data_IF_384578588698
#
_entry.id   IF_384578588698
#
_cell.length_a   1.000
_cell.length_b   1.000
_cell.length_c   1.000
_cell.angle_alpha   90.00
_cell.angle_beta   90.00
_cell.angle_gamma   90.00
#
_symmetry.space_group_name_H-M   'P 1'
#
loop_
_entity.id
_entity.type
_entity.pdbx_description
1 polymer ?
#
# COMPACT_ATOMS: atom_id res chain seq x y z
N UNK A 1 -4.08 -27.62 -13.01
CA UNK A 1 -4.35 -27.27 -11.82
C UNK A 1 -5.06 -25.97 -12.44
N UNK A 2 -6.30 -25.30 -11.71
CA UNK A 2 -7.39 -24.22 -12.50
C UNK A 2 -6.55 -23.26 -12.43
N UNK A 3 -6.29 -21.99 -13.15
CA UNK A 3 -5.45 -20.53 -13.01
C UNK A 3 -5.87 -20.10 -11.82
N UNK A 4 -7.12 -20.17 -11.47
CA UNK A 4 -8.04 -19.76 -10.18
C UNK A 4 -7.89 -20.33 -9.31
N UNK A 5 -7.83 -21.04 -9.00
CA UNK A 5 -6.92 -21.99 -8.12
C UNK A 5 -5.54 -21.60 -7.39
N UNK A 6 -4.81 -21.16 -8.31
CA UNK A 6 -3.55 -20.74 -7.86
C UNK A 6 -3.22 -19.52 -7.63
N UNK A 7 -4.01 -18.70 -8.28
CA UNK A 7 -4.70 -17.04 -7.97
C UNK A 7 -5.40 -17.54 -6.17
N UNK A 8 -6.40 -18.06 -6.50
CA UNK A 8 -6.58 -17.96 -4.54
C UNK A 8 -5.86 -18.90 -3.50
N UNK A 9 -4.87 -19.81 -4.12
CA UNK A 9 -3.77 -20.08 -2.80
C UNK A 9 -2.89 -18.74 -2.75
N UNK A 10 -2.66 -18.02 -3.58
CA UNK A 10 -1.88 -16.92 -3.57
C UNK A 10 -2.47 -16.24 -2.54
N UNK A 11 -3.79 -16.04 -2.74
CA UNK A 11 -4.21 -14.68 -1.77
C UNK A 11 -4.00 -15.46 -0.72
N UNK A 12 -4.64 -16.80 -0.17
CA UNK A 12 -4.64 -16.92 0.92
C UNK A 12 -3.30 -17.36 1.55
N UNK A 13 -2.24 -17.56 1.08
CA UNK A 13 -0.98 -17.82 1.47
C UNK A 13 -0.28 -16.90 2.31
N UNK A 14 -0.86 -15.74 1.19
CA UNK A 14 -0.49 -14.11 1.62
C UNK A 14 -1.29 -13.26 2.78
N UNK A 15 -2.30 -13.62 2.99
CA UNK A 15 -3.15 -13.18 4.03
C UNK A 15 -2.81 -14.32 5.52
N UNK A 16 -2.33 -15.55 5.21
CA UNK A 16 -1.83 -16.13 6.11
C UNK A 16 -0.57 -15.64 6.65
N UNK A 17 0.24 -15.18 5.52
CA UNK A 17 1.39 -14.94 5.98
C UNK A 17 1.45 -13.82 6.91
N UNK A 18 0.46 -12.60 6.51
CA UNK A 18 0.38 -11.14 6.59
C UNK A 18 -0.32 -11.08 8.66
N UNK A 19 -1.09 -12.05 8.59
CA UNK A 19 -1.62 -11.98 9.80
C UNK A 19 -1.38 -13.17 11.00
N UNK A 20 -0.88 -14.45 10.48
CA UNK A 20 -0.80 -15.37 11.01
C UNK A 20 0.88 -15.66 11.45
N UNK A 21 1.74 -15.79 10.36
CA UNK A 21 3.55 -15.69 10.80
C UNK A 21 3.96 -14.73 10.79
N UNK A 22 3.62 -13.66 9.64
CA UNK A 22 4.63 -12.07 10.24
C UNK A 22 4.14 -11.13 10.98
N UNK A 23 2.70 -11.72 10.93
CA UNK A 23 1.90 -10.56 12.24
C UNK A 23 2.23 -9.42 12.18
N UNK A 24 2.38 -8.71 10.73
CA UNK A 24 2.54 -7.41 10.63
C UNK A 24 1.16 -6.74 10.45
N UNK A 25 -0.08 -7.30 10.27
CA UNK A 25 -1.44 -6.84 10.62
C UNK A 25 -1.50 -5.84 9.43
N UNK A 26 -0.94 -5.64 8.36
CA UNK A 26 -0.84 -4.71 7.21
C UNK A 26 -2.38 -4.34 6.64
N UNK A 27 -3.34 -5.71 6.63
CA UNK A 27 -4.31 -6.21 5.74
C UNK A 27 -5.45 -5.12 7.40
N UNK A 28 -5.59 -5.01 8.46
CA UNK A 28 -6.21 -4.49 8.67
C UNK A 28 -6.36 -2.90 9.15
N UNK A 29 -5.10 -2.43 8.13
CA UNK A 29 -5.25 -1.04 8.24
C UNK A 29 -5.69 -0.03 7.23
N UNK A 30 -6.56 0.56 7.67
CA UNK A 30 -7.62 1.29 6.66
C UNK A 30 -6.55 2.52 5.21
N UNK A 31 -5.67 2.44 5.81
CA UNK A 31 -4.93 3.52 5.00
C UNK A 31 -4.13 2.72 3.88
N UNK A 32 -3.82 1.01 4.10
CA UNK A 32 -3.24 0.37 3.82
C UNK A 32 -4.85 0.20 2.28
N UNK A 33 -5.96 0.09 3.05
CA UNK A 33 -6.94 -0.03 2.20
C UNK A 33 -7.18 1.10 0.86
N UNK A 34 -6.91 2.18 1.66
CA UNK A 34 -6.44 3.65 0.73
C UNK A 34 -5.59 3.71 -0.43
N UNK A 35 -4.51 3.24 -0.16
CA UNK A 35 -3.53 3.14 -1.15
C UNK A 35 -3.56 2.18 -2.14
N UNK A 36 -4.33 0.61 -1.35
CA UNK A 36 -4.21 -0.04 -2.37
C UNK A 36 -5.93 -0.10 -3.41
N UNK A 37 -6.98 0.85 -3.11
CA UNK A 37 -7.77 1.16 -3.99
C UNK A 37 -7.26 2.30 -5.00
N UNK A 38 -5.96 2.86 -5.04
CA UNK A 38 -5.44 4.08 -5.82
C UNK A 38 -4.17 2.97 -7.06
N UNK A 39 -4.13 1.77 -6.57
CA UNK A 39 -3.37 1.09 -7.15
C UNK A 39 -4.02 0.08 -8.13
N UNK A 40 -5.16 -0.17 -7.55
CA UNK A 40 -6.43 -1.07 -8.45
C UNK A 40 -7.13 -0.07 -9.40
N UNK A 41 -7.41 1.02 -9.34
CA UNK A 41 -7.48 1.89 -10.09
C UNK A 41 -6.56 2.07 -11.38
N UNK A 42 -5.31 2.54 -10.71
CA UNK A 42 -4.59 2.31 -11.58
C UNK A 42 -4.05 0.83 -12.53
N UNK A 43 -4.49 -0.01 -12.27
CA UNK A 43 -4.11 -1.37 -12.48
C UNK A 43 -5.61 -1.42 -13.74
N UNK A 44 -6.54 -1.40 -13.32
CA UNK A 44 -7.67 -1.25 -13.75
C UNK A 44 -7.46 -0.10 -15.53
N UNK A 45 -7.05 0.82 -15.06
CA UNK A 45 -6.65 2.27 -16.19
C UNK A 45 -5.92 1.45 -17.23
N UNK A 46 -5.38 0.97 -16.70
CA UNK A 46 -3.97 0.37 -17.34
C UNK A 46 -4.19 -0.46 -18.22
N UNK A 47 -5.17 -1.35 -17.95
CA UNK A 47 -5.74 -2.74 -18.16
C UNK A 47 -6.56 -2.23 -19.13
N UNK A 48 -7.42 -1.55 -19.23
CA UNK A 48 -8.47 -1.10 -19.84
C UNK A 48 -7.69 -0.26 -21.28
N UNK A 49 -6.42 0.67 -21.24
CA UNK A 49 -6.37 1.36 -21.88
C UNK A 49 -5.09 0.55 -22.63
N UNK A 50 -4.41 -0.47 -22.11
CA UNK A 50 -3.86 -1.45 -23.31
C UNK A 50 -4.78 -2.72 -24.15
N UNK A 51 -5.81 -2.79 -23.44
CA UNK A 51 -6.83 -3.74 -23.92
C UNK A 51 -7.60 -2.83 -25.18
N UNK A 52 -7.88 -1.37 -25.38
CA UNK A 52 -7.97 -0.78 -26.15
C UNK A 52 -7.18 -0.37 -27.48
N UNK A 53 -6.03 -0.80 -27.41
CA UNK A 53 -5.24 -0.81 -28.34
C UNK A 53 -5.13 -1.73 -29.04
N UNK A 54 -5.63 -2.78 -28.91
CA UNK A 54 -5.80 -4.32 -29.93
C UNK A 54 -4.01 -4.75 -29.72
N UNK A 55 -3.17 -4.09 -28.53
CA UNK A 55 -1.69 -4.67 -28.75
C UNK A 55 -1.41 -6.20 -28.23
N UNK A 56 -2.80 -6.70 -27.43
CA UNK A 56 -2.79 -7.94 -26.95
C UNK A 56 -3.99 -8.64 -27.49
N UNK A 57 -3.93 -9.36 -28.53
CA UNK A 57 -5.35 -10.17 -29.19
C UNK A 57 -4.72 -11.50 -27.98
N UNK A 58 -5.97 -11.60 -26.94
CA UNK A 58 -6.53 -12.79 -26.05
C UNK A 58 -7.65 -13.75 -27.03
N UNK A 59 -6.60 -14.83 -27.40
CA UNK A 59 -7.60 -16.03 -28.53
C UNK A 59 -8.46 -16.45 -27.18
N UNK A 60 -9.62 -16.40 -27.59
CA UNK A 60 -10.62 -16.72 -26.86
C UNK A 60 -11.02 -18.27 -26.13
N UNK A 61 -9.99 -18.94 -26.68
CA UNK A 61 -9.78 -20.51 -25.99
C UNK A 61 -9.03 -20.49 -25.32
N UNK A 62 -8.52 -19.70 -24.37
CA UNK A 62 -7.20 -19.83 -23.41
C UNK A 62 -7.76 -19.17 -21.76
N UNK A 63 -8.38 -18.87 -21.76
CA UNK A 63 -8.66 -18.39 -20.50
C UNK A 63 -10.35 -17.94 -20.18
N UNK A 64 -10.71 -19.26 -18.86
CA UNK A 64 -11.79 -19.66 -18.36
C UNK A 64 -11.73 -18.88 -16.63
N UNK A 65 -12.14 -18.00 -17.00
CA UNK A 65 -12.29 -16.92 -14.99
C UNK A 65 -13.26 -16.11 -15.71
N UNK A 66 -14.20 -15.66 -14.35
CA UNK A 66 -15.41 -14.93 -14.67
C UNK A 66 -14.55 -13.62 -14.43
N UNK A 67 -15.20 -12.75 -16.12
CA UNK A 67 -14.64 -11.30 -16.67
C UNK A 67 -15.79 -10.68 -15.31
N UNK A 68 -15.16 -9.27 -14.58
CA UNK A 68 -16.14 -8.01 -14.38
C UNK A 68 -15.46 -7.33 -15.86
N UNK A 69 -16.37 -6.80 -16.61
CA UNK A 69 -15.85 -6.26 -18.03
C UNK A 69 -14.64 -7.11 -18.97
N UNK A 70 -13.76 -6.36 -19.52
CA UNK A 70 -12.78 -6.67 -19.97
C UNK A 70 -11.63 -7.06 -19.87
N UNK A 71 -11.06 -7.22 -18.16
CA UNK A 71 -10.04 -7.40 -17.34
C UNK A 71 -10.34 -9.22 -16.42
N UNK A 72 -9.02 -9.72 -16.47
CA UNK A 72 -8.85 -10.96 -15.84
C UNK A 72 -8.99 -10.64 -14.39
N UNK A 73 -10.34 -11.22 -13.96
CA UNK A 73 -10.32 -11.27 -12.46
C UNK A 73 -8.89 -11.62 -11.45
N UNK A 74 -8.08 -12.57 -12.39
CA UNK A 74 -7.03 -13.39 -11.47
C UNK A 74 -5.80 -12.20 -11.65
N UNK A 75 -5.52 -11.34 -12.83
CA UNK A 75 -4.32 -10.14 -12.36
C UNK A 75 -4.54 -9.33 -10.88
N UNK A 76 -5.60 -9.36 -10.35
CA UNK A 76 -6.12 -8.49 -9.15
C UNK A 76 -5.75 -9.20 -7.64
N UNK A 77 -5.77 -10.42 -8.12
CA UNK A 77 -5.69 -11.06 -7.10
C UNK A 77 -4.32 -11.73 -6.60
N UNK A 78 -3.27 -11.69 -8.41
CA UNK A 78 -1.99 -11.83 -7.78
C UNK A 78 -1.09 -10.43 -8.02
N UNK A 79 -1.91 -9.11 -8.21
CA UNK A 79 -1.66 -7.92 -7.98
C UNK A 79 -1.75 -7.72 -6.54
N UNK A 80 -2.79 -7.99 -6.18
CA UNK A 80 -2.84 -8.28 -4.66
C UNK A 80 -1.59 -8.76 -3.87
N UNK A 81 -1.69 -10.21 -4.02
CA UNK A 81 -0.82 -10.51 -3.51
C UNK A 81 0.99 -10.44 -3.18
N UNK A 82 1.56 -9.83 -4.85
CA UNK A 82 2.70 -9.28 -4.89
C UNK A 82 3.14 -7.93 -3.88
N UNK A 83 1.73 -6.84 -3.75
CA UNK A 83 1.78 -5.30 -3.26
C UNK A 83 1.67 -6.18 -1.90
N UNK A 84 0.61 -6.48 -0.82
CA UNK A 84 1.31 -7.28 0.43
C UNK A 84 2.18 -7.99 0.77
N UNK A 85 2.96 -8.98 -0.44
CA UNK A 85 3.99 -9.73 0.21
C UNK A 85 4.82 -8.58 0.44
N UNK A 86 5.25 -7.87 -1.17
CA UNK A 86 6.15 -6.92 -0.81
C UNK A 86 6.42 -6.00 0.92
N UNK A 87 5.09 -5.35 1.31
CA UNK A 87 5.38 -4.56 2.00
C UNK A 87 5.03 -5.52 3.51
N UNK A 88 5.10 -6.62 3.48
CA UNK A 88 5.18 -7.73 5.01
C UNK A 88 6.44 -7.68 4.90
N UNK A 89 6.86 -8.40 4.14
CA UNK A 89 8.60 -8.04 3.74
C UNK A 89 9.52 -7.20 4.37
N UNK A 90 9.00 -5.91 4.10
CA UNK A 90 9.69 -4.63 3.93
C UNK A 90 9.31 -4.70 5.42
N UNK A 91 8.03 -4.53 6.00
CA UNK A 91 8.00 -4.06 7.34
C UNK A 91 8.40 -5.21 8.31
N UNK A 92 8.75 -6.31 7.99
CA UNK A 92 9.07 -7.33 8.90
C UNK A 92 10.69 -7.60 8.85
N UNK A 93 11.17 -6.77 8.00
CA UNK A 93 12.75 -6.55 7.96
C UNK A 93 13.12 -5.31 8.87
N UNK A 94 11.97 -4.18 8.49
CA UNK A 94 12.41 -2.99 9.39
C UNK A 94 12.48 -3.91 11.04
N UNK A 95 11.36 -4.39 11.25
CA UNK A 95 11.31 -4.40 13.11
C UNK A 95 12.65 -5.25 13.26
N UNK A 96 13.05 -5.81 12.41
CA UNK A 96 14.36 -6.22 12.99
C UNK A 96 15.85 -5.78 12.71
N UNK A 97 15.67 -4.41 12.19
CA UNK A 97 16.51 -3.29 12.48
C UNK A 97 17.68 -3.27 11.42
N UNK A 98 16.86 -4.26 10.20
CA UNK A 98 17.82 -4.10 8.76
C UNK A 98 17.81 -2.59 8.17
N UNK A 99 16.78 -1.51 8.57
CA UNK A 99 16.77 -0.68 7.77
C UNK A 99 17.99 0.17 8.58
N UNK A 100 18.39 1.10 7.63
CA UNK A 100 19.62 2.20 8.35
C UNK A 100 18.99 3.10 9.31
N UNK A 101 19.92 3.01 10.25
CA UNK A 101 19.55 4.11 11.11
C UNK A 101 19.29 5.76 10.57
N UNK A 102 18.63 6.21 11.13
CA UNK A 102 17.54 7.65 9.94
C UNK A 102 18.95 8.43 10.50
N UNK A 103 19.58 8.93 9.82
CA UNK A 103 21.02 9.77 9.60
C UNK A 103 20.14 11.03 11.11
N UNK A 104 21.20 11.36 11.76
CA UNK A 104 20.80 12.49 13.08
C UNK A 104 20.09 13.65 12.47
N UNK A 105 18.77 13.33 13.25
CA UNK A 105 17.29 14.23 12.52
C UNK A 105 17.84 15.51 12.33
N UNK A 106 17.02 16.84 11.81
CA UNK A 106 17.96 18.30 11.64
C UNK A 106 18.12 18.82 12.70
N UNK A 107 19.35 19.22 12.84
CA UNK A 107 19.68 19.66 14.02
C UNK A 107 19.11 20.90 15.50
N UNK A 108 19.36 20.33 16.21
CA UNK A 108 18.39 21.32 17.39
C UNK A 108 18.14 22.92 16.93
N UNK A 109 19.42 23.38 16.41
CA UNK A 109 19.21 24.78 16.00
C UNK A 109 18.45 25.08 14.30
N UNK A 110 18.18 23.91 13.47
CA UNK A 110 17.16 23.57 12.38
C UNK A 110 15.86 23.73 12.85
N UNK A 111 15.14 22.53 13.88
CA UNK A 111 14.50 22.62 14.82
C UNK A 111 13.27 24.09 15.85
N UNK A 112 14.40 24.86 16.08
CA UNK A 112 14.19 25.98 16.43
C UNK A 112 14.11 26.82 15.54
N UNK A 113 14.77 27.18 14.69
CA UNK A 113 14.33 27.92 13.07
C UNK A 113 13.10 27.38 12.59
N UNK A 114 12.91 26.43 12.21
CA UNK A 114 11.09 26.02 11.47
C UNK A 114 10.40 26.48 12.52
N UNK A 115 10.27 26.32 13.87
CA UNK A 115 9.42 26.73 15.39
C UNK A 115 9.31 27.83 15.18
N UNK A 116 10.58 28.81 14.92
CA UNK A 116 10.36 30.62 14.38
C UNK A 116 9.54 30.81 13.46
N UNK A 117 9.96 30.31 11.92
CA UNK A 117 9.52 30.31 11.05
C UNK A 117 7.96 29.84 10.62
N UNK A 118 7.43 29.45 11.57
CA UNK A 118 6.09 28.66 11.54
C UNK A 118 5.45 29.16 12.70
N UNK A 119 6.13 30.03 13.23
CA UNK A 119 5.05 30.36 14.57
C UNK A 119 4.47 31.63 14.42
N UNK A 120 3.27 31.53 13.36
CA UNK A 120 1.86 32.57 13.36
C UNK A 120 1.22 32.39 14.71
N UNK A 121 1.17 33.35 16.27
CA UNK A 121 0.55 33.25 17.04
C UNK A 121 -0.78 32.06 17.21
N UNK A 122 0.03 31.63 18.24
CA UNK A 122 -1.39 31.27 19.68
C UNK A 122 -1.03 31.74 20.44
N UNK A 123 -2.16 32.64 20.52
CA UNK A 123 -2.46 34.27 21.71
C UNK A 123 -2.10 33.59 22.78
N UNK A 124 -1.42 33.39 23.98
CA UNK A 124 -1.30 33.11 25.43
C UNK A 124 -2.50 34.10 25.73
N UNK A 125 -3.90 33.70 26.51
CA UNK A 125 -4.76 34.34 27.48
C UNK A 125 -3.70 35.42 28.32
N UNK A 126 -3.58 36.43 28.50
CA UNK A 126 -3.50 37.45 29.26
C UNK A 126 -4.26 37.05 31.13
N UNK A 127 -3.69 36.58 31.43
CA UNK A 127 -3.89 36.30 33.07
C UNK A 127 -3.20 37.35 34.19
N UNK A 128 -4.16 38.68 34.11
CA UNK A 128 -4.03 39.24 34.92
C UNK A 128 -3.24 38.91 36.29
N UNK A 129 -2.90 39.36 36.88
CA UNK A 129 -2.38 39.91 38.23
C UNK A 129 -2.27 41.53 38.18
N UNK A 130 -2.99 42.18 39.33
CA UNK A 130 -2.52 42.12 40.65
C UNK A 130 -3.92 42.14 41.23
N UNK A 131 -3.75 42.12 43.00
CA UNK A 131 -3.13 42.74 44.03
C UNK A 131 -2.96 41.62 45.26
#
# INVERSE_FOLDING_TARGET
MTYTAAALLGVAVTVVLDLVVLRTRLLTRKAFWASYAIVVVFQLLTNEWLTSRGVVLYDEAAIWGPRIGHAPVEDLLFGFGLVVQSMVWWVWWGRRGVQPVPGPGPSPALRRLAGRLGGGRVTRPATRRPS
#
